data_IF_862002048694
#
_entry.id   IF_862002048694
#
_cell.length_a   1.000
_cell.length_b   1.000
_cell.length_c   1.000
_cell.angle_alpha   90.00
_cell.angle_beta   90.00
_cell.angle_gamma   90.00
#
_symmetry.space_group_name_H-M   'P 1'
#
loop_
_entity.id
_entity.type
_entity.pdbx_description
1 polymer ?
#
# COMPACT_ATOMS: atom_id res chain seq x y z
N UNK A 1 10.47 18.30 -16.21
CA UNK A 1 10.81 16.37 -15.24
C UNK A 1 9.52 15.71 -15.02
N UNK A 2 9.51 14.79 -14.67
CA UNK A 2 8.22 14.33 -14.20
C UNK A 2 8.02 14.53 -12.50
N UNK A 3 7.32 14.64 -11.81
CA UNK A 3 6.86 14.58 -10.39
C UNK A 3 5.95 13.76 -9.81
N UNK A 4 7.32 13.08 -8.77
CA UNK A 4 6.33 11.67 -8.04
C UNK A 4 6.73 12.47 -6.22
N UNK A 5 5.42 12.26 -6.06
CA UNK A 5 4.97 12.14 -4.71
C UNK A 5 5.05 10.45 -3.75
N UNK A 6 5.98 10.06 -3.02
CA UNK A 6 6.45 9.53 -2.23
C UNK A 6 5.63 9.62 -0.47
N UNK A 7 5.15 8.32 -0.26
CA UNK A 7 5.09 8.22 0.95
C UNK A 7 4.67 6.85 1.60
N UNK A 8 4.57 6.54 2.74
CA UNK A 8 4.62 5.16 3.72
C UNK A 8 3.67 5.41 4.80
N UNK A 9 3.76 3.89 5.31
CA UNK A 9 3.07 4.05 6.70
C UNK A 9 4.46 3.66 7.95
N UNK A 10 5.17 3.32 7.17
CA UNK A 10 6.75 2.88 8.21
C UNK A 10 7.08 3.92 8.49
N UNK A 11 7.00 4.95 8.25
CA UNK A 11 7.65 6.37 8.94
C UNK A 11 8.38 6.62 8.10
N UNK A 12 8.90 8.24 7.86
CA UNK A 12 9.85 8.86 7.12
C UNK A 12 11.40 7.92 6.99
N UNK A 13 11.70 8.08 8.38
CA UNK A 13 13.15 7.22 8.40
C UNK A 13 13.18 5.73 8.37
N UNK A 14 12.55 4.95 7.47
CA UNK A 14 12.09 4.23 7.21
C UNK A 14 12.89 3.72 6.05
N UNK A 15 13.45 2.03 6.15
CA UNK A 15 14.70 1.63 5.15
C UNK A 15 13.77 1.69 2.97
N UNK A 16 13.04 1.18 3.57
CA UNK A 16 11.47 0.74 2.40
C UNK A 16 11.75 2.42 1.65
N UNK A 17 11.00 3.42 2.45
CA UNK A 17 10.70 5.01 1.66
C UNK A 17 12.46 5.33 0.65
N UNK A 18 13.42 5.75 1.76
CA UNK A 18 14.82 5.77 1.34
C UNK A 18 14.92 4.77 0.12
N UNK A 19 15.04 3.57 -0.01
CA UNK A 19 15.37 2.68 -1.05
C UNK A 19 14.20 3.21 -2.45
N UNK A 20 13.49 3.90 -2.14
CA UNK A 20 12.10 4.29 -3.15
C UNK A 20 12.55 5.17 -3.82
N UNK A 21 12.69 6.36 -3.31
CA UNK A 21 13.25 7.46 -3.20
C UNK A 21 14.77 6.96 -3.93
N UNK A 22 15.61 6.64 -3.84
CA UNK A 22 17.28 6.32 -3.94
C UNK A 22 16.68 5.42 -5.74
N UNK A 23 15.39 4.45 -5.88
CA UNK A 23 15.43 4.34 -6.99
C UNK A 23 14.23 4.56 -7.92
N UNK A 24 14.72 6.16 -7.73
CA UNK A 24 13.33 7.02 -8.79
C UNK A 24 14.18 8.32 -9.19
N UNK A 25 15.08 8.79 -7.92
CA UNK A 25 15.57 10.19 -7.86
C UNK A 25 16.16 10.57 -9.69
N UNK A 26 16.64 9.51 -10.31
CA UNK A 26 17.09 10.08 -11.70
C UNK A 26 16.29 9.90 -12.53
N UNK A 27 15.13 9.28 -12.30
CA UNK A 27 13.86 9.35 -13.36
C UNK A 27 13.19 10.57 -13.10
N UNK A 28 13.02 11.47 -11.87
CA UNK A 28 11.69 12.30 -11.79
C UNK A 28 11.92 12.75 -10.83
N UNK A 29 11.34 14.17 -10.64
CA UNK A 29 11.92 14.95 -9.51
C UNK A 29 11.03 14.57 -7.94
N UNK A 30 11.36 14.45 -7.17
CA UNK A 30 11.05 13.65 -5.75
C UNK A 30 10.51 14.30 -4.67
N UNK A 31 9.46 14.11 -4.56
CA UNK A 31 8.78 14.88 -3.40
C UNK A 31 8.70 13.72 -2.36
N UNK A 32 8.71 14.04 -0.70
CA UNK A 32 8.47 12.57 -0.31
C UNK A 32 8.13 13.72 1.39
N UNK A 33 6.64 13.00 1.45
CA UNK A 33 5.57 13.39 2.80
C UNK A 33 5.43 12.33 3.34
N UNK A 34 5.91 11.83 4.58
CA UNK A 34 5.48 10.75 5.34
C UNK A 34 5.29 10.88 6.59
N UNK A 35 4.35 9.46 7.40
CA UNK A 35 4.61 9.65 8.77
C UNK A 35 5.88 9.94 9.60
N UNK A 36 5.82 10.79 10.88
CA UNK A 36 7.21 11.31 11.70
C UNK A 36 7.37 9.36 12.27
N UNK A 37 6.64 8.75 13.00
CA UNK A 37 5.70 7.59 13.20
C UNK A 37 5.66 6.64 12.65
N UNK A 38 5.79 5.27 13.31
CA UNK A 38 4.87 3.84 12.24
C UNK A 38 3.04 4.37 12.23
N UNK A 39 2.82 3.85 11.51
CA UNK A 39 1.39 3.80 11.47
C UNK A 39 0.73 2.27 10.82
N UNK A 40 0.95 1.19 11.34
CA UNK A 40 0.67 0.23 10.64
C UNK A 40 -0.13 -0.14 11.04
N UNK A 41 -1.07 -0.56 10.24
CA UNK A 41 -3.20 -1.08 10.33
C UNK A 41 -3.46 0.29 10.37
N UNK A 42 -3.61 1.15 9.79
CA UNK A 42 -4.37 2.83 10.16
C UNK A 42 -5.76 2.56 9.58
N UNK A 43 -5.23 1.67 8.35
CA UNK A 43 -6.53 1.67 7.49
C UNK A 43 -6.25 3.32 6.98
N UNK A 44 -7.40 3.58 5.80
CA UNK A 44 -7.93 4.61 5.56
C UNK A 44 -8.39 5.71 6.43
N UNK A 45 -7.38 5.81 7.39
CA UNK A 45 -7.96 7.14 8.06
C UNK A 45 -6.88 8.20 7.82
N UNK A 46 -8.26 9.40 8.14
CA UNK A 46 -7.83 10.38 8.07
C UNK A 46 -7.74 11.72 9.62
N UNK A 47 -6.71 12.30 9.53
CA UNK A 47 -7.11 13.49 11.06
C UNK A 47 -7.58 14.14 10.94
N UNK A 48 -9.44 14.31 11.05
CA UNK A 48 -9.54 15.83 11.26
C UNK A 48 -10.37 16.00 12.31
N UNK A 49 -9.98 15.70 13.60
CA UNK A 49 -10.04 16.11 15.55
C UNK A 49 -9.06 16.66 15.52
N UNK A 50 -8.15 16.64 15.55
CA UNK A 50 -6.62 17.56 16.07
C UNK A 50 -5.89 18.00 14.82
N UNK A 51 -5.44 18.60 15.11
CA UNK A 51 -3.92 19.50 14.36
C UNK A 51 -3.08 18.76 13.39
N UNK A 52 -2.61 18.78 12.39
CA UNK A 52 -1.75 18.04 11.85
C UNK A 52 -0.16 18.99 11.66
N UNK A 53 1.31 18.61 12.06
CA UNK A 53 2.29 19.62 12.38
C UNK A 53 3.00 18.91 11.20
N UNK A 54 3.60 19.41 9.91
CA UNK A 54 4.52 19.07 8.87
C UNK A 54 5.82 20.46 9.72
N UNK A 55 6.79 19.37 10.24
CA UNK A 55 8.17 19.47 9.93
C UNK A 55 9.16 19.11 8.43
N UNK A 56 9.52 20.42 7.85
CA UNK A 56 10.07 20.39 7.08
C UNK A 56 11.46 19.76 7.19
N UNK A 57 12.79 19.00 6.35
CA UNK A 57 13.46 18.29 6.70
C UNK A 57 14.58 19.24 5.82
N UNK A 58 15.69 19.57 6.43
CA UNK A 58 16.92 20.53 5.94
C UNK A 58 17.45 19.94 5.12
N UNK A 59 18.36 20.45 4.43
CA UNK A 59 19.13 19.85 3.15
C UNK A 59 18.28 18.66 1.76
N UNK A 60 17.04 18.69 1.93
CA UNK A 60 16.24 18.50 0.92
C UNK A 60 15.28 19.08 0.08
N UNK A 61 16.16 19.87 -0.64
CA UNK A 61 15.53 21.53 -1.41
C UNK A 61 14.35 21.74 -1.16
N UNK A 62 13.84 21.72 -0.22
CA UNK A 62 12.35 21.93 0.61
C UNK A 62 11.24 20.89 -0.04
N UNK A 63 11.84 19.93 -0.69
CA UNK A 63 10.62 19.26 -1.22
C UNK A 63 10.37 18.02 -0.04
N UNK A 64 10.74 17.87 1.14
CA UNK A 64 10.63 16.35 2.33
C UNK A 64 10.06 17.20 3.43
N UNK A 65 9.02 16.68 3.82
CA UNK A 65 8.41 16.62 4.93
C UNK A 65 7.88 15.47 6.14
N UNK A 66 7.98 15.39 7.24
CA UNK A 66 7.47 14.43 7.85
C UNK A 66 6.25 15.34 8.74
N UNK A 67 5.37 13.99 8.80
CA UNK A 67 3.86 14.77 9.41
C UNK A 67 3.88 14.03 10.76
N UNK A 68 3.64 15.13 12.08
CA UNK A 68 3.82 14.39 13.59
C UNK A 68 2.23 14.18 13.52
N UNK A 69 2.01 12.95 14.15
CA UNK A 69 0.74 12.41 14.16
C UNK A 69 0.30 12.02 13.05
N UNK A 70 0.10 11.87 11.98
CA UNK A 70 0.25 11.68 10.46
C UNK A 70 -0.26 10.80 10.11
N UNK A 71 -1.48 10.37 9.48
CA UNK A 71 -1.38 9.06 8.36
C UNK A 71 -0.56 8.91 7.41
N UNK A 72 -0.74 7.95 6.49
CA UNK A 72 0.13 7.96 5.14
C UNK A 72 -1.44 9.04 4.43
N UNK A 73 -2.40 8.38 4.61
CA UNK A 73 -3.40 9.18 4.50
C UNK A 73 -3.72 10.81 4.37
N UNK A 74 -3.26 11.28 5.31
CA UNK A 74 -2.85 12.74 6.09
C UNK A 74 -2.18 13.48 5.34
N UNK A 75 -1.08 12.23 5.23
CA UNK A 75 0.88 12.82 3.97
C UNK A 75 -0.09 13.72 2.75
N UNK A 76 -0.43 12.43 2.04
CA UNK A 76 -0.78 12.82 0.62
C UNK A 76 -1.91 13.95 0.68
N UNK A 77 -2.29 14.33 1.42
CA UNK A 77 -3.70 14.83 1.46
C UNK A 77 -3.13 16.58 1.60
N UNK A 78 -2.20 16.34 2.72
CA UNK A 78 -1.51 17.75 2.97
C UNK A 78 -0.58 18.02 1.80
N UNK A 79 -0.08 16.84 1.37
CA UNK A 79 1.04 17.54 0.05
C UNK A 79 0.34 17.82 -0.92
N UNK A 80 -0.65 17.71 -1.51
CA UNK A 80 -1.43 18.21 -2.84
C UNK A 80 -2.20 19.19 -2.52
N UNK A 81 -2.45 19.19 -1.26
CA UNK A 81 -3.45 20.03 -1.26
C UNK A 81 -3.04 21.92 -0.39
N UNK A 82 -1.86 21.79 0.03
CA UNK A 82 -1.21 22.61 1.27
C UNK A 82 -0.01 22.59 0.92
N UNK A 83 0.98 21.73 0.76
CA UNK A 83 2.84 21.86 1.33
C UNK A 83 2.93 21.97 -0.66
N UNK A 84 2.51 21.50 -1.57
CA UNK A 84 3.14 21.82 -2.89
C UNK A 84 1.77 22.08 -3.75
N UNK A 85 0.95 22.94 -3.22
CA UNK A 85 -0.22 23.05 -3.83
C UNK A 85 -0.03 23.38 -5.08
N UNK A 86 1.03 24.34 -5.74
CA UNK A 86 1.37 24.74 -6.90
C UNK A 86 2.05 23.69 -7.75
N UNK A 87 2.13 22.44 -7.31
CA UNK A 87 3.01 21.06 -7.87
C UNK A 87 1.61 20.22 -8.54
N UNK A 88 1.89 19.85 -9.77
CA UNK A 88 1.42 19.05 -10.37
C UNK A 88 2.29 17.18 -10.20
N UNK A 89 1.17 16.55 -9.39
CA UNK A 89 1.77 15.29 -9.52
C UNK A 89 1.57 14.49 -10.65
N UNK A 90 2.81 13.56 -11.25
CA UNK A 90 2.38 12.84 -12.16
C UNK A 90 1.89 11.33 -11.70
N UNK A 91 2.31 11.45 -10.48
CA UNK A 91 2.15 9.78 -9.82
C UNK A 91 2.81 9.97 -8.17
N UNK A 92 1.09 8.84 -7.57
CA UNK A 92 1.68 8.79 -6.17
C UNK A 92 2.22 7.49 -5.60
N UNK A 93 3.24 7.38 -4.79
CA UNK A 93 3.83 5.89 -4.71
C UNK A 93 3.94 5.90 -3.07
N UNK A 94 3.26 4.78 -2.85
CA UNK A 94 3.49 4.72 -1.60
C UNK A 94 4.33 3.43 -0.73
N UNK A 95 4.76 3.21 -0.44
CA UNK A 95 6.07 1.91 0.10
C UNK A 95 7.32 2.60 0.49
N UNK A 96 8.38 1.75 0.23
CA UNK A 96 8.18 0.16 -0.21
C UNK A 96 7.52 -0.16 1.02
N UNK A 97 6.73 -0.89 1.27
CA UNK A 97 6.46 -1.48 2.76
C UNK A 97 6.96 -2.88 3.09
N UNK A 98 7.21 -2.47 4.24
CA UNK A 98 8.16 -4.28 5.41
C UNK A 98 6.85 -4.98 5.52
N UNK A 99 6.38 -6.06 4.32
CA UNK A 99 5.13 -7.24 4.80
C UNK A 99 4.30 -7.25 3.71
N UNK A 100 3.22 -8.07 3.88
CA UNK A 100 2.32 -8.18 2.37
C UNK A 100 1.58 -7.27 2.49
N UNK A 101 0.96 -6.81 1.26
CA UNK A 101 -0.64 -6.00 1.46
C UNK A 101 -0.96 -6.64 0.31
N UNK A 102 -2.05 -8.64 0.67
CA UNK A 102 -2.03 -9.04 -0.04
C UNK A 102 -3.24 -9.21 0.27
N UNK A 103 -4.68 -9.99 -0.31
CA UNK A 103 -6.12 -10.26 -0.31
C UNK A 103 -6.85 -8.97 0.94
N UNK A 104 -7.62 -9.20 1.27
CA UNK A 104 -8.69 -8.68 2.24
C UNK A 104 -7.34 -7.44 3.40
N UNK A 105 -5.87 -8.11 3.55
CA UNK A 105 -5.12 -7.08 4.19
C UNK A 105 -4.97 -5.76 3.31
N UNK A 106 -4.91 -5.95 2.45
CA UNK A 106 -5.68 -4.10 1.77
C UNK A 106 -6.07 -3.36 1.90
N UNK A 107 -7.22 -3.80 3.41
CA UNK A 107 -8.03 -3.32 3.89
C UNK A 107 -7.36 -2.02 5.24
N UNK A 108 -6.48 -3.16 6.05
CA UNK A 108 -6.47 -2.21 6.95
C UNK A 108 -4.86 -2.27 6.50
N UNK A 109 -4.72 -1.90 5.34
CA UNK A 109 -2.93 -1.19 4.88
C UNK A 109 -3.08 0.28 5.09
N UNK A 110 -2.05 0.92 5.57
CA UNK A 110 -1.93 2.33 5.55
C UNK A 110 -0.56 2.31 4.41
N UNK A 111 -0.01 1.40 4.16
CA UNK A 111 0.88 1.78 2.49
C UNK A 111 -0.33 1.81 1.36
N UNK A 112 -1.64 0.88 1.42
CA UNK A 112 -2.49 1.15 0.32
C UNK A 112 -3.28 2.90 0.14
N UNK A 113 -3.74 2.67 1.76
CA UNK A 113 -4.52 4.12 2.23
C UNK A 113 -3.56 5.29 1.29
N UNK A 114 -2.48 5.05 1.40
CA UNK A 114 -1.42 6.21 1.16
C UNK A 114 -2.11 6.66 -0.70
N UNK A 115 -1.88 5.27 -1.54
CA UNK A 115 -1.97 5.33 -2.32
C UNK A 115 -3.60 5.73 -3.23
N UNK A 116 -4.76 4.74 -1.66
CA UNK A 116 -5.95 5.35 -1.90
C UNK A 116 -5.92 6.61 -2.31
N UNK A 117 -5.41 7.55 -1.27
CA UNK A 117 -5.64 9.06 -1.06
C UNK A 117 -4.94 9.83 -2.41
N UNK A 118 -3.82 9.37 -2.96
CA UNK A 118 -3.65 10.01 -3.94
C UNK A 118 -4.74 9.82 -5.68
N UNK A 119 -5.51 8.30 -5.87
CA UNK A 119 -6.47 8.61 -6.53
C UNK A 119 -7.39 9.43 -5.84
N UNK A 120 -7.67 9.11 -4.95
CA UNK A 120 -8.97 10.21 -4.90
C UNK A 120 -8.88 11.26 -4.82
N UNK A 121 -7.29 11.91 -4.45
CA UNK A 121 -6.95 13.59 -4.98
C UNK A 121 -6.79 13.50 -6.69
N UNK A 122 -7.35 12.78 -7.78
CA UNK A 122 -6.82 12.43 -9.25
C UNK A 122 -5.48 11.83 -9.54
N UNK A 123 -4.46 12.06 -8.52
CA UNK A 123 -3.45 11.31 -9.18
C UNK A 123 -3.41 9.69 -9.47
N UNK A 124 -2.73 9.23 -10.60
CA UNK A 124 -1.93 7.86 -10.31
C UNK A 124 -1.65 7.48 -9.33
N UNK A 125 -1.85 5.74 -9.01
CA UNK A 125 -1.19 5.85 -8.02
C UNK A 125 -0.88 4.17 -7.69
N UNK A 126 0.30 4.05 -6.98
CA UNK A 126 0.62 2.85 -6.93
C UNK A 126 1.30 2.31 -5.16
N UNK A 127 0.54 1.54 -4.40
CA UNK A 127 0.77 1.15 -3.08
C UNK A 127 2.07 -0.44 -3.51
N UNK A 128 3.12 -0.07 -3.13
CA UNK A 128 4.42 -1.40 -3.38
C UNK A 128 4.76 -1.71 -1.75
N UNK A 129 5.00 -3.29 -1.93
CA UNK A 129 5.18 -3.53 -0.73
C UNK A 129 6.14 -4.89 -0.91
N UNK A 130 6.95 -5.02 0.25
CA UNK A 130 7.64 -6.17 0.27
C UNK A 130 7.74 -7.28 0.78
N UNK A 131 7.97 -8.45 0.61
CA UNK A 131 7.08 -9.54 1.20
C UNK A 131 8.76 -10.21 2.18
N UNK A 132 8.05 -10.02 3.45
CA UNK A 132 8.88 -10.73 4.73
C UNK A 132 9.05 -12.18 4.17
N UNK A 133 9.59 -13.28 3.85
CA UNK A 133 9.96 -14.13 3.74
C UNK A 133 10.36 -15.43 5.00
N UNK A 134 9.03 -15.79 5.59
CA UNK A 134 9.17 -16.83 6.37
C UNK A 134 9.83 -18.05 6.06
N UNK A 135 10.51 -18.65 4.83
CA UNK A 135 11.39 -19.98 4.51
C UNK A 135 12.51 -19.50 4.45
N UNK A 136 12.84 -18.18 4.86
CA UNK A 136 14.42 -18.08 4.72
C UNK A 136 14.77 -17.29 5.52
N UNK A 137 14.69 -17.30 7.11
CA UNK A 137 14.89 -16.49 8.09
C UNK A 137 16.40 -15.69 7.87
N UNK A 138 17.36 -16.25 7.06
CA UNK A 138 18.37 -16.13 7.37
C UNK A 138 19.22 -14.84 5.60
N UNK A 139 18.27 -14.89 5.23
CA UNK A 139 17.75 -14.01 3.89
C UNK A 139 18.37 -12.54 3.94
N UNK A 140 19.16 -11.96 4.23
CA UNK A 140 19.24 -10.41 4.47
C UNK A 140 18.14 -9.80 3.72
N UNK A 141 17.18 -8.74 4.33
CA UNK A 141 15.95 -8.18 3.45
C UNK A 141 17.23 -7.11 2.80
N UNK A 142 16.66 -7.24 1.48
CA UNK A 142 17.19 -6.31 0.28
C UNK A 142 16.45 -5.94 -0.17
N UNK A 143 16.15 -4.14 -0.99
CA UNK A 143 14.98 -4.09 -1.92
C UNK A 143 15.45 -3.77 -2.90
N UNK A 144 16.47 -4.22 -3.62
CA UNK A 144 16.82 -4.88 -5.00
C UNK A 144 15.78 -5.08 -6.22
N UNK A 145 14.99 -6.26 -5.78
CA UNK A 145 14.41 -6.74 -6.49
C UNK A 145 12.81 -5.16 -6.72
N UNK A 146 12.21 -5.13 -5.13
CA UNK A 146 11.47 -3.84 -5.99
C UNK A 146 12.12 -3.07 -6.51
N UNK A 147 13.11 -2.24 -5.78
CA UNK A 147 13.42 -1.16 -6.95
C UNK A 147 13.73 -1.71 -8.57
N UNK A 148 13.67 -2.86 -8.58
CA UNK A 148 14.12 -2.61 -10.18
C UNK A 148 12.63 -2.63 -10.62
N UNK A 149 11.92 -3.21 -10.11
CA UNK A 149 10.48 -3.44 -10.32
C UNK A 149 9.83 -2.22 -10.42
N UNK A 150 9.93 -1.22 -9.61
CA UNK A 150 9.23 0.45 -9.33
C UNK A 150 10.21 0.91 -10.47
N UNK A 151 11.07 0.81 -10.88
CA UNK A 151 11.71 1.69 -12.20
C UNK A 151 10.82 1.21 -13.43
N UNK A 152 10.80 -0.11 -13.50
CA UNK A 152 10.46 -0.95 -14.54
C UNK A 152 8.90 -0.41 -14.70
N UNK A 153 8.21 -0.44 -13.87
CA UNK A 153 6.92 0.16 -14.27
C UNK A 153 6.81 1.97 -13.64
N UNK A 154 7.41 2.68 -13.56
CA UNK A 154 7.56 3.78 -13.48
C UNK A 154 7.99 4.57 -15.32
N UNK A 155 8.82 3.57 -15.11
CA UNK A 155 9.28 3.76 -16.85
C UNK A 155 8.30 3.61 -17.88
N UNK A 156 7.53 2.69 -17.78
CA UNK A 156 6.37 1.80 -18.46
C UNK A 156 5.61 3.32 -18.21
N UNK A 157 5.14 3.33 -17.10
CA UNK A 157 3.90 4.37 -17.19
C UNK A 157 4.25 5.72 -17.97
N UNK A 158 5.42 6.49 -17.64
CA UNK A 158 5.90 7.48 -18.43
C UNK A 158 5.90 7.59 -19.53
N UNK A 159 6.24 6.59 -20.00
CA UNK A 159 6.23 5.83 -21.71
C UNK A 159 4.73 5.78 -22.82
N UNK A 160 4.36 5.02 -21.71
CA UNK A 160 2.98 4.31 -22.50
C UNK A 160 1.65 4.81 -21.74
N UNK A 161 1.93 5.89 -20.74
CA UNK A 161 0.90 6.48 -19.90
C UNK A 161 0.06 5.24 -18.77
N UNK A 162 -1.11 6.07 -17.71
CA UNK A 162 -1.10 4.91 -16.51
C UNK A 162 -1.96 3.78 -16.99
N UNK A 163 -1.91 2.86 -16.60
CA UNK A 163 -3.02 1.80 -17.31
C UNK A 163 -4.42 1.68 -17.11
N UNK A 164 -4.73 2.36 -15.75
CA UNK A 164 -6.24 1.87 -15.05
C UNK A 164 -6.55 3.54 -15.46
N UNK A 165 -8.14 3.47 -15.94
CA UNK A 165 -9.16 4.43 -15.52
C UNK A 165 -10.10 4.90 -14.28
N UNK A 166 -10.19 6.14 -14.08
CA UNK A 166 -11.59 6.24 -13.14
C UNK A 166 -10.69 5.94 -11.77
N UNK A 167 -11.36 5.77 -10.65
CA UNK A 167 -10.58 6.10 -9.22
C UNK A 167 -10.06 4.43 -8.79
N UNK A 168 -8.74 3.99 -9.41
CA UNK A 168 -8.35 3.08 -9.61
C UNK A 168 -6.48 3.14 -9.29
N UNK A 169 -6.09 2.01 -8.60
CA UNK A 169 -4.55 1.54 -8.51
C UNK A 169 -3.73 0.92 -8.69
N UNK A 170 -2.92 1.16 -8.89
CA UNK A 170 -1.58 -0.55 -9.01
C UNK A 170 -1.61 -1.11 -7.31
N UNK A 171 -1.88 -2.02 -6.91
CA UNK A 171 -1.12 -2.69 -5.70
C UNK A 171 -0.16 -3.68 -6.04
N UNK A 172 0.96 -3.28 -5.60
CA UNK A 172 2.62 -4.21 -5.83
C UNK A 172 3.13 -4.81 -4.90
N UNK A 173 2.75 -6.29 -5.23
CA UNK A 173 3.61 -6.84 -3.70
C UNK A 173 4.79 -7.47 -4.52
N UNK A 174 5.87 -7.70 -4.05
CA UNK A 174 7.06 -7.95 -4.19
C UNK A 174 7.71 -9.65 -3.53
N UNK A 175 7.90 -10.56 -4.22
CA UNK A 175 8.58 -11.61 -3.44
C UNK A 175 9.97 -11.39 -2.40
N UNK A 176 10.05 -11.87 -1.41
CA UNK A 176 11.67 -11.63 -0.81
C UNK A 176 13.13 -12.91 -1.84
N UNK A 177 13.33 -12.42 -2.60
CA UNK A 177 13.78 -13.56 -3.42
C UNK A 177 14.82 -12.97 -4.48
N UNK A 178 16.09 -13.66 -4.82
CA UNK A 178 16.97 -13.05 -5.21
C UNK A 178 16.44 -12.74 -6.92
N UNK A 179 17.17 -12.05 -7.37
CA UNK A 179 17.08 -11.84 -9.09
C UNK A 179 17.26 -12.79 -9.62
N UNK A 180 17.61 -13.78 -9.58
CA UNK A 180 18.13 -15.11 -10.03
C UNK A 180 16.57 -16.11 -10.07
N UNK A 181 16.15 -15.96 -8.80
CA UNK A 181 14.92 -17.06 -8.26
C UNK A 181 13.23 -16.06 -8.96
N UNK A 182 13.39 -15.17 -9.27
CA UNK A 182 12.64 -14.23 -9.48
C UNK A 182 12.04 -14.41 -10.73
N UNK A 183 10.76 -14.74 -10.95
CA UNK A 183 10.21 -15.47 -12.71
C UNK A 183 9.75 -14.70 -13.09
N UNK A 184 8.91 -13.47 -12.61
CA UNK A 184 8.74 -12.41 -13.85
C UNK A 184 7.44 -12.08 -13.38
N UNK A 185 6.38 -11.19 -13.67
CA UNK A 185 5.27 -10.63 -12.92
C UNK A 185 4.31 -11.11 -13.29
N UNK A 186 2.77 -11.56 -12.61
CA UNK A 186 1.91 -11.67 -12.44
C UNK A 186 0.61 -10.59 -12.58
N UNK A 187 -0.47 -10.45 -13.71
CA UNK A 187 -1.70 -9.55 -13.16
C UNK A 187 -2.50 -10.50 -12.48
N UNK A 188 -3.06 -10.50 -11.38
CA UNK A 188 -3.66 -10.91 -10.27
C UNK A 188 -4.82 -10.80 -10.04
N UNK A 189 -5.79 -11.15 -9.36
CA UNK A 189 -6.88 -10.75 -8.41
C UNK A 189 -6.37 -11.05 -7.26
N UNK A 190 -7.58 -10.48 -6.26
CA UNK A 190 -6.87 -10.36 -4.61
C UNK A 190 -7.23 -11.91 -4.20
N UNK A 191 -6.42 -13.16 -3.63
CA UNK A 191 -7.12 -13.77 -3.45
C UNK A 191 -7.61 -13.72 -1.81
N UNK A 192 -7.96 -14.57 -0.89
CA UNK A 192 -9.14 -14.74 0.31
C UNK A 192 -7.39 -14.94 1.38
N UNK A 193 -7.84 -13.84 1.99
CA UNK A 193 -6.95 -14.00 3.85
C UNK A 193 -7.61 -15.05 4.14
N UNK A 194 -6.86 -16.16 5.16
CA UNK A 194 -7.10 -17.05 6.22
C UNK A 194 -6.77 -16.09 7.12
N UNK A 195 -7.84 -15.51 8.18
CA UNK A 195 -7.30 -15.05 9.58
C UNK A 195 -7.75 -16.27 10.73
N UNK A 196 -6.56 -16.57 11.55
CA UNK A 196 -7.23 -17.47 12.88
C UNK A 196 -7.86 -16.81 14.06
N UNK A 197 -8.56 -17.19 14.39
CA UNK A 197 -9.53 -16.26 15.44
C UNK A 197 -8.71 -16.66 16.72
N UNK A 198 -7.69 -15.82 17.01
CA UNK A 198 -6.85 -16.08 17.77
C UNK A 198 -6.01 -14.41 18.61
N UNK A 199 -6.56 -14.59 19.76
CA UNK A 199 -6.76 -13.54 21.09
C UNK A 199 -5.70 -14.09 22.36
N UNK A 200 -4.91 -13.44 22.20
CA UNK A 200 -3.48 -13.76 23.38
C UNK A 200 -4.03 -12.76 24.55
N UNK A 201 -4.80 -13.14 25.60
CA UNK A 201 -4.90 -12.75 26.97
C UNK A 201 -3.86 -12.44 27.97
N UNK A 202 -3.45 -11.59 28.60
CA UNK A 202 -2.61 -11.23 29.37
C UNK A 202 -3.11 -10.92 30.62
N UNK A 203 -1.95 -10.39 32.02
CA UNK A 203 -2.11 -9.90 32.67
C UNK A 203 -1.01 -9.24 33.47
N UNK A 204 -1.43 -7.48 33.32
CA UNK A 204 -0.23 -6.97 33.48
C UNK A 204 0.18 -7.26 35.08
N UNK A 205 1.50 -6.38 36.14
CA UNK A 205 1.45 -6.53 36.92
C UNK A 205 0.65 -5.46 38.41
N UNK A 206 -0.19 -4.96 38.05
CA UNK A 206 -1.41 -4.24 38.14
C UNK A 206 -2.67 -4.89 38.42
N UNK A 207 -2.58 -6.93 37.90
CA UNK A 207 -3.52 -7.57 37.59
C UNK A 207 -4.47 -6.99 36.89
N UNK A 208 -4.20 -6.37 35.52
CA UNK A 208 -5.46 -5.68 34.30
C UNK A 208 -5.16 -6.69 33.68
N UNK A 209 -6.25 -7.46 32.88
CA UNK A 209 -5.99 -7.93 31.75
C UNK A 209 -6.14 -7.39 30.68
N UNK A 210 -4.65 -7.34 29.66
CA UNK A 210 -4.63 -7.10 28.64
C UNK A 210 -5.01 -8.10 27.57
N UNK A 211 -4.61 -7.57 25.97
CA UNK A 211 -5.28 -8.62 25.08
C UNK A 211 -4.39 -8.12 23.89
N UNK A 212 -3.67 -9.19 22.99
CA UNK A 212 -2.90 -9.04 22.21
C UNK A 212 -3.80 -9.62 20.75
N UNK A 213 -4.04 -8.87 19.85
CA UNK A 213 -4.46 -9.88 18.06
C UNK A 213 -2.99 -10.33 17.85
N UNK A 214 -3.50 -11.79 17.99
CA UNK A 214 -2.64 -12.71 17.42
C UNK A 214 -2.13 -12.62 15.57
N UNK A 215 -0.86 -12.37 15.89
CA UNK A 215 -0.12 -12.15 14.61
C UNK A 215 -0.36 -13.77 13.88
N UNK A 216 -1.33 -13.94 12.77
CA UNK A 216 -1.31 -14.96 12.01
C UNK A 216 -0.34 -15.18 10.69
N UNK A 217 -0.20 -16.93 10.96
CA UNK A 217 0.82 -17.36 9.85
C UNK A 217 -0.04 -16.37 8.04
N UNK A 218 0.90 -16.20 7.29
CA UNK A 218 0.35 -15.38 6.07
C UNK A 218 -0.49 -17.25 5.18
N UNK A 219 -1.84 -18.04 5.41
CA UNK A 219 -2.46 -18.42 5.23
C UNK A 219 -3.34 -17.94 4.01
N UNK A 220 -3.68 -18.71 2.97
CA UNK A 220 -4.97 -18.11 1.88
C UNK A 220 -5.60 -19.05 1.22
N UNK A 221 -7.12 -19.12 1.17
CA UNK A 221 -7.69 -19.49 -0.03
C UNK A 221 -7.83 -19.40 -1.19
N UNK A 222 -7.80 -20.39 -2.22
CA UNK A 222 -8.57 -19.82 -3.55
C UNK A 222 -9.73 -19.77 -3.58
N UNK A 223 -9.90 -18.61 -4.25
CA UNK A 223 -10.95 -18.38 -5.20
C UNK A 223 -11.59 -19.46 -6.12
N UNK A 224 -12.71 -19.86 -5.55
CA UNK A 224 -13.86 -20.73 -6.59
C UNK A 224 -14.01 -20.12 -7.77
N UNK A 225 -13.48 -21.24 -9.05
CA UNK A 225 -13.96 -20.70 -10.27
C UNK A 225 -12.95 -19.68 -10.82
N UNK A 226 -11.55 -19.36 -10.18
CA UNK A 226 -10.81 -18.17 -10.92
C UNK A 226 -9.24 -19.51 -11.30
N UNK A 227 -8.94 -19.49 -12.57
CA UNK A 227 -8.05 -19.61 -13.20
C UNK A 227 -6.55 -19.31 -13.11
N UNK A 228 -6.58 -17.62 -12.70
CA UNK A 228 -5.29 -17.28 -12.47
C UNK A 228 -4.73 -17.27 -11.20
N UNK A 229 -3.62 -17.17 -11.31
CA UNK A 229 -3.25 -16.95 -10.10
C UNK A 229 -3.36 -15.53 -9.39
N UNK A 230 -4.17 -15.91 -7.76
CA UNK A 230 -3.96 -14.92 -6.57
C UNK A 230 -2.45 -14.22 -6.20
N UNK A 231 -2.89 -13.18 -6.06
CA UNK A 231 -1.66 -12.38 -5.71
C UNK A 231 -0.55 -12.96 -4.34
N UNK A 232 -1.40 -14.18 -3.56
CA UNK A 232 -0.72 -14.98 -2.63
C UNK A 232 0.04 -16.20 -3.40
N UNK A 233 -0.98 -16.84 -4.22
CA UNK A 233 0.03 -17.68 -5.41
C UNK A 233 1.10 -17.34 -6.08
N UNK A 234 0.81 -16.16 -6.70
CA UNK A 234 1.81 -15.45 -7.85
C UNK A 234 3.28 -15.35 -6.64
N UNK A 235 3.30 -14.47 -5.31
CA UNK A 235 3.98 -14.49 -4.24
C UNK A 235 4.54 -15.82 -3.68
N UNK A 236 4.17 -17.02 -3.48
CA UNK A 236 4.47 -18.43 -3.29
C UNK A 236 5.15 -19.18 -4.45
N UNK A 237 5.24 -18.27 -5.51
CA UNK A 237 5.88 -18.82 -6.58
C UNK A 237 7.13 -18.24 -7.21
N UNK A 238 7.58 -17.38 -6.45
CA UNK A 238 8.76 -15.79 -6.68
C UNK A 238 8.28 -15.20 -7.67
N UNK A 239 6.95 -15.15 -8.13
CA UNK A 239 6.26 -13.34 -8.87
C UNK A 239 6.19 -12.81 -8.60
N UNK A 240 6.74 -11.01 -8.66
CA UNK A 240 5.66 -10.31 -8.46
C UNK A 240 3.96 -10.08 -8.58
N UNK A 241 3.29 -9.94 -7.47
CA UNK A 241 1.90 -9.61 -7.98
C UNK A 241 1.89 -8.39 -8.60
N UNK A 242 0.90 -7.99 -9.47
CA UNK A 242 0.50 -6.66 -9.86
C UNK A 242 -1.57 -6.33 -9.35
N UNK A 243 -1.78 -5.95 -8.91
CA UNK A 243 -3.16 -6.14 -8.54
C UNK A 243 -4.00 -4.58 -8.78
N UNK A 244 -4.44 -4.54 -9.75
CA UNK A 244 -5.45 -3.10 -10.10
C UNK A 244 -6.68 -3.15 -8.65
N UNK A 245 -6.48 -2.37 -7.72
CA UNK A 245 -7.82 -1.50 -6.85
C UNK A 245 -8.23 -0.99 -7.68
N UNK A 246 -10.11 -1.11 -7.29
CA UNK A 246 -11.01 -0.14 -7.29
C UNK A 246 -11.30 0.44 -6.28
N UNK A 247 -12.05 1.27 -5.87
CA UNK A 247 -12.15 2.36 -4.79
C UNK A 247 -13.57 1.61 -4.40
N UNK A 248 -14.49 1.92 -5.82
CA UNK A 248 -15.79 1.41 -6.00
C UNK A 248 -16.61 0.04 -5.45
N UNK A 249 -16.93 0.12 -4.02
CA UNK A 249 -16.90 -1.22 -3.42
C UNK A 249 -18.65 -1.87 -3.06
N UNK A 250 -19.12 -0.82 -4.42
CA UNK A 250 -20.46 -1.07 -4.90
C UNK A 250 -20.23 -2.40 -5.57
N UNK A 251 -21.56 -3.22 -4.82
CA UNK A 251 -21.77 -5.00 -5.70
C UNK A 251 -22.94 -4.72 -6.71
N UNK A 252 -22.61 -4.40 -8.03
CA UNK A 252 -23.68 -4.14 -8.98
C UNK A 252 -24.33 -5.03 -9.21
N UNK A 253 -23.72 -6.33 -9.21
CA UNK A 253 -24.57 -7.68 -9.69
C UNK A 253 -26.18 -7.64 -8.54
N UNK A 254 -25.52 -7.47 -7.73
CA UNK A 254 -26.45 -7.50 -6.39
C UNK A 254 -27.60 -6.27 -6.49
N UNK A 255 -27.58 -5.34 -7.07
CA UNK A 255 -29.04 -4.10 -7.07
C UNK A 255 -29.76 -4.71 -7.46
N UNK A 256 -29.89 -5.18 -8.32
CA UNK A 256 -31.65 -5.79 -8.79
C UNK A 256 -31.84 -6.76 -7.60
N UNK A 257 -31.53 -7.76 -7.45
CA UNK A 257 -31.61 -8.28 -5.89
C UNK A 257 -32.02 -7.96 -4.68
N UNK A 258 -31.64 -7.09 -4.76
CA UNK A 258 -31.82 -6.05 -3.41
C UNK A 258 -33.22 -5.04 -3.96
N UNK A 259 -33.32 -4.74 -5.34
CA UNK A 259 -34.35 -4.23 -5.64
C UNK A 259 -35.70 -4.52 -4.98
N UNK A 260 -35.84 -5.97 -5.56
CA UNK A 260 -36.67 -7.14 -5.47
C UNK A 260 -36.72 -7.57 -4.29
N UNK A 261 -36.02 -8.06 -3.48
CA UNK A 261 -36.14 -8.44 -1.71
C UNK A 261 -36.72 -6.87 -1.33
N UNK A 262 -36.36 -5.46 -1.60
CA UNK A 262 -36.85 -4.42 -0.80
C UNK A 262 -38.72 -4.20 -1.59
N UNK A 263 -39.04 -4.83 -2.71
CA UNK A 263 -40.31 -4.75 -2.69
C UNK A 263 -41.07 -5.76 -1.89
N UNK A 264 -40.57 -6.56 -1.80
CA UNK A 264 -41.49 -7.72 -1.13
C UNK A 264 -41.51 -7.18 0.35
N UNK A 265 -40.17 -6.42 1.65
CA UNK A 265 -40.98 -5.48 2.68
C UNK A 265 -41.58 -4.86 2.41
N UNK A 266 -42.85 -4.02 1.45
CA UNK A 266 -43.43 -3.03 1.29
C UNK A 266 -45.13 -3.42 1.29
N UNK A 267 -44.91 -5.04 1.52
CA UNK A 267 -46.36 -5.73 1.23
C UNK A 267 -46.30 -6.35 2.40
#
# INVERSE_FOLDING_TARGET
>A
MKKILLTNDDGYHAKGIKALEQALEEMAEIYVVAPKHEKSACSQCITITAPLRAEKIKGKEGRHYRIDDGTPSDCVYLAINELFKHVCFDLVISGINLGSNMGEDTIYSGTVAGAIEGTIQGVPSIAISQILSNKNKNTPLNFNLAQKIIQDLVQNIFTNGYPLKGRKLLNVNVPNCSLQEYKGECITPKGYRLYKKEVHKRTDPKNESYFWLGLHPLEWQKRENEDRLSDFDAIASNHVSITPLNLDLTSYDDLKNLESWHKGMLK
#
